data_IF_439031270448
#
_entry.id   IF_439031270448
#
_cell.length_a   1.000
_cell.length_b   1.000
_cell.length_c   1.000
_cell.angle_alpha   90.00
_cell.angle_beta   90.00
_cell.angle_gamma   90.00
#
_symmetry.space_group_name_H-M   'P 1'
#
loop_
_entity.id
_entity.type
_entity.pdbx_description
1 polymer ?
#
# COMPACT_ATOMS: atom_id res chain seq x y z
N UNK A 1 29.20 8.83 -30.21
CA UNK A 1 30.36 8.84 -28.43
C UNK A 1 30.79 7.46 -28.61
N UNK A 2 31.81 7.08 -29.19
CA UNK A 2 32.17 5.58 -29.34
C UNK A 2 32.77 5.39 -27.61
N UNK A 3 32.45 4.38 -27.28
CA UNK A 3 32.76 3.58 -25.83
C UNK A 3 33.67 2.60 -26.17
N UNK A 4 35.03 2.93 -25.91
CA UNK A 4 36.45 2.38 -25.90
C UNK A 4 36.62 1.54 -24.90
N UNK A 5 36.45 -0.08 -25.52
CA UNK A 5 36.65 -1.20 -24.71
C UNK A 5 38.33 -0.58 -23.79
N UNK A 6 37.94 -0.55 -22.18
CA UNK A 6 39.27 -0.70 -21.31
C UNK A 6 39.46 0.50 -20.15
N UNK A 7 38.23 1.36 -20.79
CA UNK A 7 38.12 2.78 -19.50
C UNK A 7 37.63 2.15 -18.08
N UNK A 8 38.15 2.34 -16.89
CA UNK A 8 37.77 2.36 -15.80
C UNK A 8 36.64 2.67 -15.15
N UNK A 9 35.61 2.28 -14.34
CA UNK A 9 34.29 3.05 -14.16
C UNK A 9 34.54 4.38 -13.72
N UNK A 10 34.33 5.28 -13.78
CA UNK A 10 34.65 6.54 -12.59
C UNK A 10 32.76 7.35 -12.11
N UNK A 11 33.05 7.76 -11.07
CA UNK A 11 31.82 8.57 -10.31
C UNK A 11 32.47 10.04 -10.96
N UNK A 12 32.03 10.91 -11.48
CA UNK A 12 31.54 11.85 -11.41
C UNK A 12 30.90 12.55 -10.58
N UNK A 13 31.35 13.52 -9.53
CA UNK A 13 30.71 14.31 -8.88
C UNK A 13 30.47 15.58 -8.80
N UNK A 14 29.07 16.21 -8.96
CA UNK A 14 28.90 17.47 -8.71
C UNK A 14 28.63 18.00 -7.95
N UNK A 15 30.13 19.28 -7.71
CA UNK A 15 30.13 19.46 -6.13
C UNK A 15 29.47 21.27 -6.31
N UNK A 16 27.97 21.41 -6.87
CA UNK A 16 27.50 22.51 -6.61
C UNK A 16 27.66 23.86 -6.44
N UNK A 17 28.31 23.74 -4.97
CA UNK A 17 28.42 24.75 -4.21
C UNK A 17 29.68 25.69 -4.59
N UNK A 18 30.82 24.78 -4.80
CA UNK A 18 31.84 24.56 -5.00
C UNK A 18 32.40 24.84 -6.50
N UNK A 19 30.94 24.76 -7.22
CA UNK A 19 30.88 25.18 -9.01
C UNK A 19 32.07 24.38 -9.88
N UNK A 20 32.49 22.92 -9.56
CA UNK A 20 33.43 22.02 -9.84
C UNK A 20 32.95 20.50 -10.24
N UNK A 21 33.50 19.81 -11.20
CA UNK A 21 33.33 18.58 -11.34
C UNK A 21 34.40 17.75 -10.43
N UNK A 22 34.28 16.91 -9.72
CA UNK A 22 35.26 16.04 -9.09
C UNK A 22 35.13 14.74 -9.70
N UNK A 23 36.38 13.94 -10.08
CA UNK A 23 35.88 12.57 -11.26
C UNK A 23 36.93 11.77 -9.96
N UNK A 24 36.02 10.59 -8.86
CA UNK A 24 36.74 9.51 -8.47
C UNK A 24 36.67 8.64 -8.96
N UNK A 25 37.34 7.77 -8.72
CA UNK A 25 38.04 6.18 -8.76
C UNK A 25 36.97 5.12 -7.88
N UNK A 26 36.27 4.31 -8.48
CA UNK A 26 35.30 3.44 -8.38
C UNK A 26 35.96 2.58 -6.95
N UNK A 27 36.42 2.27 -5.97
CA UNK A 27 37.28 1.01 -5.96
C UNK A 27 36.56 -0.28 -6.06
N UNK A 28 38.04 -1.23 -6.41
CA UNK A 28 37.36 -2.33 -6.99
C UNK A 28 36.22 -3.18 -6.49
N UNK A 29 36.33 -3.28 -5.19
CA UNK A 29 35.02 -4.15 -3.89
C UNK A 29 33.86 -3.05 -4.06
N UNK A 30 33.86 -1.79 -4.84
CA UNK A 30 31.86 -1.37 -4.72
C UNK A 30 32.35 -1.12 -6.46
N UNK A 31 32.89 -1.60 -7.54
CA UNK A 31 32.56 -1.87 -8.60
C UNK A 31 31.47 -2.98 -8.67
N UNK A 32 31.72 -3.89 -7.97
CA UNK A 32 30.32 -5.22 -7.73
C UNK A 32 29.31 -4.93 -6.87
N UNK A 33 28.29 -4.78 -6.74
CA UNK A 33 27.13 -4.62 -5.87
C UNK A 33 26.73 -6.57 -5.90
N UNK A 34 26.71 -6.26 -4.78
CA UNK A 34 25.74 -8.23 -3.88
C UNK A 34 24.49 -7.79 -4.65
N UNK A 35 23.99 -8.63 -6.00
CA UNK A 35 23.08 -8.17 -6.30
C UNK A 35 21.40 -9.08 -5.30
N UNK A 36 22.38 -9.43 -4.21
CA UNK A 36 21.17 -9.73 -3.43
C UNK A 36 20.56 -8.92 -3.14
N UNK A 37 18.82 -9.25 -3.55
CA UNK A 37 17.38 -8.69 -3.31
C UNK A 37 17.48 -8.22 -2.18
N UNK A 38 17.71 -6.90 -1.63
CA UNK A 38 17.25 -6.91 -0.10
C UNK A 38 15.87 -7.03 -0.01
N UNK A 39 15.17 -8.38 0.29
CA UNK A 39 13.70 -9.31 0.17
C UNK A 39 13.49 -8.65 1.88
N UNK A 40 13.25 -7.14 2.23
CA UNK A 40 12.10 -7.37 3.14
C UNK A 40 11.05 -7.84 3.01
N UNK A 41 11.44 -9.48 2.94
CA UNK A 41 9.31 -10.01 2.88
C UNK A 41 8.87 -9.35 4.20
N UNK A 42 7.39 -8.82 4.06
CA UNK A 42 6.88 -8.90 5.11
C UNK A 42 6.66 -9.85 5.51
N UNK A 43 6.27 -10.37 6.83
CA UNK A 43 5.88 -11.96 7.03
C UNK A 43 4.25 -12.55 6.25
N UNK A 44 3.95 -13.32 6.07
CA UNK A 44 2.94 -13.73 5.44
C UNK A 44 1.68 -13.97 6.68
N UNK A 45 0.83 -13.65 6.42
CA UNK A 45 -0.27 -13.27 6.91
C UNK A 45 -1.26 -14.64 7.31
N UNK A 46 -1.28 -15.05 8.31
CA UNK A 46 -1.87 -16.75 8.15
C UNK A 46 -3.21 -16.78 8.53
N UNK A 47 -4.24 -17.48 7.52
CA UNK A 47 -5.56 -17.10 7.61
C UNK A 47 -5.93 -18.67 8.04
N UNK A 48 -6.93 -18.53 8.82
CA UNK A 48 -7.84 -19.75 8.73
C UNK A 48 -8.23 -20.14 7.79
N UNK A 49 -8.83 -19.56 6.59
CA UNK A 49 -9.60 -19.98 5.37
C UNK A 49 -10.95 -20.00 5.19
N UNK A 50 -11.70 -20.59 4.37
CA UNK A 50 -13.07 -20.04 3.88
C UNK A 50 -13.58 -18.66 3.85
N UNK A 51 -13.71 -18.25 4.92
CA UNK A 51 -13.77 -16.45 5.31
C UNK A 51 -13.43 -15.29 5.90
N UNK A 52 -13.01 -14.52 5.44
CA UNK A 52 -12.09 -13.46 6.07
C UNK A 52 -12.84 -12.37 6.00
N UNK A 53 -12.75 -11.56 7.26
CA UNK A 53 -13.33 -10.24 7.04
C UNK A 53 -12.23 -9.34 6.72
N UNK A 54 -12.61 -8.72 5.89
CA UNK A 54 -11.76 -7.30 6.08
C UNK A 54 -11.96 -5.82 6.92
N UNK A 55 -11.44 -5.16 7.21
CA UNK A 55 -11.61 -3.77 7.70
C UNK A 55 -10.78 -2.87 7.69
N UNK A 56 -10.70 -1.72 6.83
CA UNK A 56 -9.95 -0.29 7.00
C UNK A 56 -10.75 0.28 8.14
N UNK A 57 -9.46 0.64 8.65
CA UNK A 57 -10.12 1.85 10.37
C UNK A 57 -9.39 2.97 9.74
N UNK A 58 -10.71 3.99 9.36
CA UNK A 58 -10.03 5.36 9.46
C UNK A 58 -10.42 6.10 10.24
N UNK A 59 -9.50 7.05 10.99
CA UNK A 59 -9.85 8.49 11.86
C UNK A 59 -9.69 9.34 11.07
N UNK A 60 -10.27 10.33 10.82
CA UNK A 60 -11.00 11.48 9.80
C UNK A 60 -10.10 12.46 10.85
N UNK A 61 -8.43 13.14 9.88
CA UNK A 61 -8.36 14.12 10.90
C UNK A 61 -8.99 15.46 11.16
N UNK A 62 -8.27 16.32 12.43
CA UNK A 62 -8.75 17.21 13.30
C UNK A 62 -9.63 17.97 12.40
N UNK A 63 -10.60 18.63 12.64
CA UNK A 63 -11.00 19.82 11.93
C UNK A 63 -11.59 19.16 10.19
N UNK A 64 -11.59 18.32 9.83
CA UNK A 64 -12.40 17.36 8.77
C UNK A 64 -13.76 16.54 9.57
N UNK A 65 -14.38 16.46 8.34
CA UNK A 65 -15.77 15.36 8.62
C UNK A 65 -15.56 14.31 7.24
N UNK A 66 -16.30 13.34 7.26
CA UNK A 66 -16.86 13.02 5.84
C UNK A 66 -18.28 12.97 5.94
N UNK A 67 -18.20 13.85 4.58
CA UNK A 67 -19.23 14.05 3.68
C UNK A 67 -20.65 13.19 3.11
N UNK A 68 -21.73 12.89 4.13
CA UNK A 68 -22.48 11.50 3.64
C UNK A 68 -23.51 11.72 2.25
N UNK A 69 -23.45 13.21 2.24
CA UNK A 69 -24.62 14.13 1.62
C UNK A 69 -25.17 13.44 0.32
N UNK A 70 -23.99 13.07 -0.50
CA UNK A 70 -24.09 12.15 -2.07
C UNK A 70 -23.56 11.00 -1.81
N UNK A 71 -24.10 9.71 -1.14
CA UNK A 71 -23.62 9.08 -0.51
C UNK A 71 -22.33 8.41 0.22
N UNK A 72 -21.95 7.16 0.55
CA UNK A 72 -20.77 6.86 1.13
C UNK A 72 -19.57 7.52 0.73
N UNK A 73 -18.92 8.39 1.36
CA UNK A 73 -17.40 8.85 0.92
C UNK A 73 -16.49 8.06 1.04
N UNK A 74 -16.92 6.85 0.81
CA UNK A 74 -15.71 5.58 1.43
C UNK A 74 -15.61 4.69 0.24
N UNK A 75 -14.35 3.84 -0.04
CA UNK A 75 -14.40 3.48 -1.21
C UNK A 75 -13.14 1.66 -1.00
N UNK A 76 -13.66 1.06 -1.42
CA UNK A 76 -12.53 -0.41 -1.15
C UNK A 76 -12.38 -0.93 -2.52
N UNK A 77 -11.16 -1.20 -3.09
CA UNK A 77 -11.16 -2.01 -4.34
C UNK A 77 -10.15 -2.78 -3.57
N UNK A 78 -10.33 -4.60 -4.13
CA UNK A 78 -9.89 -5.57 -3.37
C UNK A 78 -9.35 -6.18 -4.69
N UNK A 79 -8.79 -7.10 -4.53
CA UNK A 79 -8.02 -8.48 -6.14
C UNK A 79 -7.01 -9.11 -5.14
N UNK A 80 -6.96 -10.21 -6.01
CA UNK A 80 -5.47 -10.63 -5.42
C UNK A 80 -4.30 -11.34 -6.36
N UNK A 81 -3.47 -11.99 -6.38
CA UNK A 81 -2.40 -12.63 -7.12
C UNK A 81 -2.07 -14.24 -6.14
N UNK A 82 -2.72 -15.15 -7.22
CA UNK A 82 -3.49 -15.41 -8.60
C UNK A 82 -4.95 -14.79 -7.94
N UNK A 83 -5.45 -14.37 -9.14
CA UNK A 83 -6.76 -13.77 -9.41
C UNK A 83 -7.89 -14.43 -8.70
N UNK A 84 -7.65 -16.26 -8.84
CA UNK A 84 -8.70 -17.21 -8.26
C UNK A 84 -8.43 -17.35 -6.84
N UNK A 85 -7.72 -16.51 -6.20
CA UNK A 85 -8.02 -16.98 -4.69
C UNK A 85 -8.94 -16.66 -4.24
N UNK A 86 -9.61 -15.16 -4.60
CA UNK A 86 -11.09 -14.85 -4.16
C UNK A 86 -12.16 -14.99 -4.79
N UNK A 87 -13.11 -16.13 -4.33
CA UNK A 87 -14.03 -16.35 -4.81
C UNK A 87 -14.74 -15.95 -5.14
N UNK A 88 -15.37 -14.60 -3.79
CA UNK A 88 -16.45 -13.65 -3.46
C UNK A 88 -15.45 -12.41 -3.20
N UNK A 89 -15.84 -11.38 -3.14
CA UNK A 89 -15.31 -9.81 -2.25
C UNK A 89 -14.38 -9.42 -3.05
N UNK A 90 -14.01 -9.65 -4.61
CA UNK A 90 -13.07 -8.75 -5.32
C UNK A 90 -13.91 -7.28 -6.20
N UNK A 91 -13.00 -6.61 -6.54
CA UNK A 91 -13.70 -5.82 -7.08
C UNK A 91 -13.95 -4.35 -6.13
N UNK A 92 -14.82 -3.52 -7.11
CA UNK A 92 -14.67 -1.66 -6.15
C UNK A 92 -16.12 -1.74 -5.65
N UNK A 93 -16.29 -1.64 -4.96
CA UNK A 93 -17.77 -0.88 -3.59
C UNK A 93 -17.41 0.21 -2.85
N UNK A 94 -18.50 0.59 -2.46
CA UNK A 94 -18.40 1.64 -1.33
C UNK A 94 -18.46 0.78 0.04
N UNK A 95 -17.74 1.69 0.84
CA UNK A 95 -17.35 1.58 2.48
C UNK A 95 -16.18 0.72 2.70
N UNK A 96 -15.88 0.90 4.19
CA UNK A 96 -14.38 0.21 4.58
C UNK A 96 -14.08 -1.02 4.89
N UNK A 97 -15.26 -1.72 4.85
CA UNK A 97 -15.18 -3.43 5.44
C UNK A 97 -16.16 -4.04 4.46
N UNK A 98 -15.38 -4.99 3.98
CA UNK A 98 -15.58 -6.64 3.46
C UNK A 98 -15.58 -8.21 3.73
N UNK A 99 -16.70 -8.82 3.53
CA UNK A 99 -16.40 -10.20 3.40
C UNK A 99 -15.43 -10.40 2.29
N UNK A 100 -14.74 -11.58 2.70
CA UNK A 100 -13.81 -11.95 1.17
C UNK A 100 -13.83 -13.93 1.51
N UNK A 101 -14.43 -14.25 0.48
CA UNK A 101 -14.52 -16.09 0.39
C UNK A 101 -13.10 -16.44 -0.39
N UNK A 102 -12.64 -16.90 0.36
CA UNK A 102 -11.12 -17.77 -0.26
C UNK A 102 -11.06 -18.79 -0.55
N UNK A 103 -10.44 -19.07 -1.83
CA UNK A 103 -10.25 -20.65 -2.67
C UNK A 103 -9.75 -21.15 -1.59
N UNK A 104 -10.04 -22.80 -1.25
CA UNK A 104 -9.64 -23.39 -0.72
C UNK A 104 -8.52 -24.58 -1.47
N UNK A 105 -8.26 -24.08 -2.84
CA UNK A 105 -7.56 -24.62 -3.03
C UNK A 105 -6.28 -24.18 -3.57
N UNK A 106 -6.13 -22.23 -3.17
CA UNK A 106 -4.81 -22.15 -2.98
C UNK A 106 -4.45 -21.84 -1.90
N UNK A 107 -3.30 -22.09 -1.47
CA UNK A 107 -2.51 -21.89 0.05
C UNK A 107 -2.03 -20.37 0.41
N UNK A 108 -1.24 -20.04 -1.06
CA UNK A 108 -0.50 -18.85 -0.47
C UNK A 108 -1.09 -17.85 -2.01
N UNK A 109 -1.43 -16.45 -1.63
CA UNK A 109 -1.29 -15.18 -2.05
C UNK A 109 -1.38 -14.17 -2.15
N UNK A 110 -0.99 -13.09 -2.33
CA UNK A 110 -1.31 -11.69 -2.09
C UNK A 110 -2.34 -10.91 -2.17
N UNK A 111 -2.90 -10.20 -1.65
CA UNK A 111 -4.20 -9.44 -1.72
C UNK A 111 -3.74 -8.13 -1.46
N UNK A 112 -3.94 -7.61 -2.86
CA UNK A 112 -4.15 -6.43 -3.14
C UNK A 112 -5.31 -5.34 -2.96
N UNK A 113 -5.11 -4.43 -1.94
CA UNK A 113 -5.98 -4.02 -1.45
C UNK A 113 -5.80 -1.86 -1.45
N UNK A 114 -7.17 -1.04 -1.78
CA UNK A 114 -6.58 -0.09 -1.95
C UNK A 114 -7.99 0.53 -1.13
N UNK A 115 -7.77 1.26 0.06
CA UNK A 115 -9.08 2.22 0.79
C UNK A 115 -8.80 3.46 0.34
N UNK A 116 -9.77 3.85 0.19
CA UNK A 116 -10.15 5.52 0.33
C UNK A 116 -11.11 6.14 0.70
N UNK A 117 -11.06 7.03 1.55
CA UNK A 117 -12.14 7.95 2.00
C UNK A 117 -11.84 9.69 1.64
N UNK A 118 -13.11 10.05 1.41
CA UNK A 118 -12.91 11.33 1.54
C UNK A 118 -13.44 12.28 2.67
N UNK A 119 -12.64 13.47 2.89
CA UNK A 119 -13.46 14.03 4.08
C UNK A 119 -13.05 15.95 3.97
N UNK A 120 -14.20 16.60 3.83
CA UNK A 120 -14.42 17.60 4.03
C UNK A 120 -14.03 18.58 5.09
N UNK A 121 -13.36 19.86 5.28
CA UNK A 121 -13.13 20.76 6.70
C UNK A 121 -14.81 20.99 7.04
N UNK A 122 -14.15 21.10 8.11
CA UNK A 122 -15.60 20.59 9.28
C UNK A 122 -15.60 20.66 10.72
N UNK A 123 -16.30 20.97 11.64
CA UNK A 123 -16.70 20.40 12.88
C UNK A 123 -17.63 19.11 12.64
N UNK A 124 -16.64 17.84 13.85
CA UNK A 124 -17.58 16.63 13.67
C UNK A 124 -18.49 16.49 13.98
N UNK A 125 -19.69 17.80 14.14
CA UNK A 125 -20.89 17.98 14.29
C UNK A 125 -21.62 19.33 13.55
N UNK A 126 -20.69 20.05 13.25
CA UNK A 126 -21.35 20.98 12.43
C UNK A 126 -21.66 20.71 10.74
N UNK A 127 -22.06 21.99 10.02
CA UNK A 127 -21.90 21.89 8.70
C UNK A 127 -21.05 22.02 8.04
N UNK A 128 -20.81 21.08 6.77
CA UNK A 128 -19.75 21.84 6.04
C UNK A 128 -20.09 22.96 5.65
N UNK A 129 -19.03 23.91 6.28
CA UNK A 129 -18.86 25.59 5.65
C UNK A 129 -18.87 25.25 4.17
N UNK A 130 -19.62 26.79 3.93
CA UNK A 130 -19.34 27.45 2.05
C UNK A 130 -17.85 27.42 2.18
N UNK A 131 -17.87 26.63 1.26
CA UNK A 131 -16.34 26.66 0.15
C UNK A 131 -15.65 25.55 1.15
N UNK A 132 -15.72 24.65 1.76
CA UNK A 132 -14.99 23.91 2.12
C UNK A 132 -13.83 23.01 1.51
N UNK A 133 -13.03 22.94 1.44
CA UNK A 133 -11.87 21.64 0.88
C UNK A 133 -12.08 20.41 1.20
N UNK A 134 -12.15 19.59 0.28
CA UNK A 134 -12.57 18.11 0.21
C UNK A 134 -11.16 17.55 0.44
N UNK A 135 -10.74 16.64 0.89
CA UNK A 135 -9.24 15.65 1.00
C UNK A 135 -9.42 14.36 0.89
N UNK A 136 -8.71 14.04 -0.29
CA UNK A 136 -8.96 12.26 -0.27
C UNK A 136 -8.04 11.79 -0.13
N UNK A 137 -7.87 10.97 1.42
CA UNK A 137 -7.15 9.94 1.61
C UNK A 137 -6.99 8.36 0.74
N UNK A 138 -6.28 8.10 0.40
CA UNK A 138 -6.06 6.84 -0.46
C UNK A 138 -4.70 6.15 0.54
N UNK A 139 -4.68 4.76 0.80
CA UNK A 139 -3.37 3.73 0.67
C UNK A 139 -3.97 2.11 0.42
N UNK A 140 -2.54 1.65 -0.52
CA UNK A 140 -2.65 0.62 -1.08
C UNK A 140 -1.96 -0.62 -0.25
N UNK A 141 -1.85 -1.28 -0.74
CA UNK A 141 -1.48 -2.41 0.62
C UNK A 141 -1.03 -3.83 -0.22
N UNK A 142 0.12 -4.60 -0.26
CA UNK A 142 0.19 -5.78 -0.94
C UNK A 142 0.02 -6.43 0.71
N UNK A 143 -0.36 -7.59 0.80
CA UNK A 143 -0.59 -8.10 2.10
C UNK A 143 -0.57 -9.69 1.54
N UNK A 144 1.22 -10.38 1.50
CA UNK A 144 1.12 -11.49 1.57
C UNK A 144 0.37 -12.78 2.67
N UNK A 145 -0.20 -13.54 2.30
CA UNK A 145 -1.11 -14.25 2.78
C UNK A 145 -0.81 -15.93 2.83
N UNK A 146 -1.06 -16.50 3.81
CA UNK A 146 -0.77 -18.00 3.68
C UNK A 146 -2.11 -18.72 4.47
N UNK A 147 -2.81 -19.48 3.93
CA UNK A 147 -4.03 -20.62 4.31
C UNK A 147 -3.38 -21.58 4.81
N UNK A 148 -3.73 -21.66 6.18
CA UNK A 148 -3.37 -22.89 7.59
C UNK A 148 -4.65 -23.85 7.68
N UNK A 149 -5.66 -23.42 7.62
CA UNK A 149 -7.04 -24.13 8.33
C UNK A 149 -7.05 -24.59 9.59
N UNK A 150 -5.93 -23.62 9.86
CA UNK A 150 -5.89 -23.45 11.47
C UNK A 150 -7.30 -22.42 12.42
N UNK A 151 -7.83 -23.22 12.86
CA UNK A 151 -8.42 -21.68 13.54
C UNK A 151 -8.19 -20.98 14.81
N UNK A 152 -6.86 -20.92 14.87
CA UNK A 152 -6.57 -20.09 16.08
C UNK A 152 -5.40 -18.99 14.93
N UNK A 153 -5.66 -18.88 13.67
CA UNK A 153 -4.85 -17.89 12.74
C UNK A 153 -6.19 -17.14 12.40
N UNK A 154 -5.62 -16.25 11.85
CA UNK A 154 -6.45 -14.89 11.42
C UNK A 154 -7.73 -15.07 10.52
N UNK A 155 -8.91 -14.94 11.00
CA UNK A 155 -10.17 -14.69 10.38
C UNK A 155 -10.96 -13.46 9.67
N UNK A 156 -10.12 -12.07 10.45
CA UNK A 156 -10.37 -11.40 10.23
C UNK A 156 -8.54 -10.64 10.26
N UNK A 157 -8.85 -9.24 8.78
CA UNK A 157 -7.74 -8.36 8.67
C UNK A 157 -8.10 -6.95 8.81
N UNK A 158 -7.52 -6.10 9.89
CA UNK A 158 -8.12 -5.14 9.73
C UNK A 158 -6.32 -3.91 9.95
N UNK A 159 -6.77 -2.96 8.66
CA UNK A 159 -5.58 -2.27 8.54
C UNK A 159 -6.26 -1.02 8.49
N UNK A 160 -5.22 -0.12 8.99
CA UNK A 160 -5.29 1.70 9.27
C UNK A 160 -4.72 2.23 7.79
N UNK A 161 -6.21 3.32 7.41
CA UNK A 161 -5.78 3.86 6.51
C UNK A 161 -5.31 5.53 7.46
N UNK A 162 -4.16 5.84 7.27
CA UNK A 162 -3.65 7.06 7.69
C UNK A 162 -4.23 8.34 7.09
N UNK A 163 -5.21 8.80 7.70
CA UNK A 163 -4.97 10.81 7.53
C UNK A 163 -3.34 10.95 8.65
N UNK A 164 -2.64 11.73 7.27
CA UNK A 164 -1.51 11.84 8.34
C UNK A 164 -2.21 13.20 9.26
N UNK A 165 -1.64 13.13 10.29
CA UNK A 165 -1.79 14.47 11.33
C UNK A 165 -0.90 15.19 11.39
#
# INVERSE_FOLDING_TARGET
MEHSPGEDPRLIIVETNAHQLVRAVIPAQAQKVDEGAITTARPATKLTGGTLEFTSRFTVPIGQKLDTRWGDPTQLKISSTPENFLLDGAGTSQGLSRTLVLNPEIQEAVLHITARAAACDGTPDGDIPEHAACHLYQQDWGIPVIVTGDAADESELVLDLRGIN
#
